data_IF_392733166786
#
_entry.id   IF_392733166786
#
_cell.length_a   1.000
_cell.length_b   1.000
_cell.length_c   1.000
_cell.angle_alpha   90.00
_cell.angle_beta   90.00
_cell.angle_gamma   90.00
#
_symmetry.space_group_name_H-M   'P 1'
#
loop_
_entity.id
_entity.type
_entity.pdbx_description
1 polymer ?
#
# COMPACT_ATOMS: atom_id res chain seq x y z
N UNK A 1 -1.69 11.19 10.62
CA UNK A 1 -0.45 10.01 10.42
C UNK A 1 -0.27 10.25 11.98
N UNK A 2 -0.42 8.71 12.74
CA UNK A 2 -0.21 8.33 14.05
C UNK A 2 1.13 8.71 14.52
N UNK A 3 1.03 9.69 16.27
CA UNK A 3 2.47 10.24 16.82
C UNK A 3 3.67 9.05 17.04
N UNK A 4 3.17 7.93 17.78
CA UNK A 4 4.03 7.25 17.80
C UNK A 4 5.28 6.75 16.10
N UNK A 5 4.52 7.02 15.04
CA UNK A 5 5.04 6.54 13.97
C UNK A 5 6.57 7.59 14.06
N UNK A 6 6.58 8.63 14.25
CA UNK A 6 7.67 9.66 14.68
C UNK A 6 8.82 9.11 16.20
N UNK A 7 7.82 9.16 17.26
CA UNK A 7 8.30 8.69 18.47
C UNK A 7 9.15 7.63 18.40
N UNK A 8 8.89 6.39 17.32
CA UNK A 8 9.50 4.96 17.77
C UNK A 8 10.31 5.73 16.46
N UNK A 9 10.23 6.30 15.23
CA UNK A 9 11.51 6.63 14.27
C UNK A 9 10.70 5.35 12.96
N UNK A 10 9.82 5.32 13.01
CA UNK A 10 9.57 3.97 12.04
C UNK A 10 9.63 4.62 10.86
N UNK A 11 10.40 4.27 9.39
CA UNK A 11 10.44 4.18 8.50
C UNK A 11 9.20 4.27 7.67
N UNK A 12 9.10 5.69 7.11
CA UNK A 12 8.22 5.49 5.72
C UNK A 12 8.11 6.36 4.57
N UNK A 13 7.84 6.02 3.58
CA UNK A 13 7.38 6.45 2.20
C UNK A 13 6.19 6.79 2.05
N UNK A 14 5.53 8.07 1.81
CA UNK A 14 4.55 8.51 1.16
C UNK A 14 4.48 8.23 0.02
N UNK A 15 3.13 7.64 -0.91
CA UNK A 15 3.07 7.53 -2.36
C UNK A 15 3.34 8.26 -3.19
N UNK A 16 3.31 9.47 -2.69
CA UNK A 16 4.37 10.99 -3.70
C UNK A 16 5.77 10.71 -3.66
N UNK A 17 6.50 10.36 -2.30
CA UNK A 17 7.83 9.63 -2.38
C UNK A 17 8.06 8.39 -3.15
N UNK A 18 7.44 7.58 -2.94
CA UNK A 18 7.32 6.38 -4.24
C UNK A 18 7.51 6.39 -5.41
N UNK A 19 6.83 7.98 -5.80
CA UNK A 19 6.85 8.17 -7.43
C UNK A 19 8.07 8.72 -7.73
N UNK A 20 8.89 9.45 -6.47
CA UNK A 20 9.59 10.53 -6.76
C UNK A 20 11.36 9.65 -7.16
N UNK A 21 11.95 10.08 -7.96
CA UNK A 21 13.68 9.19 -7.76
C UNK A 21 14.16 10.19 -6.54
N UNK A 22 15.22 9.80 -5.91
CA UNK A 22 15.72 8.23 -6.14
C UNK A 22 14.81 7.10 -5.79
N UNK A 23 14.96 5.97 -5.96
CA UNK A 23 14.15 4.47 -5.99
C UNK A 23 13.76 4.41 -4.13
N UNK A 24 13.53 5.63 -3.33
CA UNK A 24 13.73 5.15 -2.31
C UNK A 24 13.64 3.91 -1.39
N UNK A 25 12.51 3.00 -2.05
CA UNK A 25 12.70 1.88 -1.12
C UNK A 25 13.34 0.68 -1.39
N UNK A 26 13.78 1.11 -2.78
CA UNK A 26 15.50 0.12 -2.86
C UNK A 26 16.50 0.44 -1.97
N UNK A 27 16.75 1.83 -2.22
CA UNK A 27 17.98 2.63 -1.58
C UNK A 27 17.68 1.99 0.26
N UNK A 28 16.24 2.36 0.95
CA UNK A 28 16.53 1.59 1.76
C UNK A 28 16.82 0.14 2.53
N UNK A 29 16.23 -0.72 1.14
CA UNK A 29 16.08 -2.43 1.80
C UNK A 29 17.74 -2.63 1.26
N UNK A 30 18.62 -1.78 0.59
CA UNK A 30 19.77 -2.22 0.12
C UNK A 30 20.98 -0.99 1.67
N UNK A 31 20.67 -0.31 1.69
CA UNK A 31 20.96 0.21 2.81
C UNK A 31 21.17 -0.38 4.17
N UNK A 32 19.89 -0.95 4.23
CA UNK A 32 19.90 -1.90 6.08
C UNK A 32 20.34 -3.28 5.41
N UNK A 33 20.88 -4.19 4.34
CA UNK A 33 21.41 -4.92 4.23
C UNK A 33 20.27 -6.01 4.47
N UNK A 34 18.84 -6.33 4.50
CA UNK A 34 17.75 -6.87 4.56
C UNK A 34 18.02 -8.23 3.70
N UNK A 35 17.99 -9.16 4.38
CA UNK A 35 18.23 -10.66 3.43
C UNK A 35 16.75 -11.31 2.57
N UNK A 36 15.69 -11.20 3.92
CA UNK A 36 14.04 -11.26 3.71
C UNK A 36 13.62 -10.50 3.74
N UNK A 37 12.09 -10.55 3.25
CA UNK A 37 11.55 -8.94 3.26
C UNK A 37 10.07 -10.11 3.53
N UNK A 38 8.58 -9.81 4.23
CA UNK A 38 7.39 -9.65 4.51
C UNK A 38 6.93 -8.91 4.24
N UNK A 39 5.40 -8.81 3.53
CA UNK A 39 5.02 -7.94 2.72
C UNK A 39 3.68 -8.11 3.59
N UNK A 40 3.44 -7.08 4.42
CA UNK A 40 1.27 -6.97 4.19
C UNK A 40 1.11 -5.77 3.37
N UNK A 41 0.23 -6.23 2.60
CA UNK A 41 -0.28 -5.52 1.31
C UNK A 41 -2.62 -5.52 1.75
N UNK A 42 -2.30 -4.31 2.81
CA UNK A 42 -3.58 -3.71 2.88
C UNK A 42 -4.00 -2.96 1.29
N UNK A 43 -5.05 -3.89 0.09
CA UNK A 43 -5.63 -3.00 -0.53
C UNK A 43 -6.11 -1.58 -0.30
N UNK A 44 -6.81 -0.94 0.60
CA UNK A 44 -7.39 -0.04 1.13
C UNK A 44 -6.03 1.35 0.52
N UNK A 45 -4.72 0.86 0.94
CA UNK A 45 -3.70 1.40 0.41
C UNK A 45 -4.22 1.83 -1.11
N UNK A 46 -4.54 1.38 -2.12
CA UNK A 46 -5.19 1.36 -3.48
C UNK A 46 -6.57 2.72 -3.55
N UNK A 47 -6.01 3.42 -4.50
CA UNK A 47 -6.48 4.42 -5.18
C UNK A 47 -8.71 4.01 -5.47
N UNK A 48 -9.83 4.44 -4.90
CA UNK A 48 -11.04 4.06 -4.90
C UNK A 48 -11.44 3.83 -6.81
N UNK A 49 -10.75 4.77 -7.08
CA UNK A 49 -10.64 4.87 -8.82
C UNK A 49 -9.55 3.75 -9.55
N UNK A 50 -8.83 3.34 -8.96
CA UNK A 50 -8.00 2.51 -9.53
C UNK A 50 -8.67 0.79 -9.18
N UNK A 51 -8.88 0.29 -7.85
CA UNK A 51 -9.56 -0.80 -7.60
C UNK A 51 -10.75 -0.36 -6.70
N UNK A 52 -12.01 -1.11 -6.59
CA UNK A 52 -13.38 -0.82 -6.22
C UNK A 52 -13.41 -1.79 -5.04
N UNK A 53 -12.84 -2.58 -4.83
CA UNK A 53 -13.17 -4.10 -3.82
C UNK A 53 -12.00 -3.74 -2.53
N UNK A 54 -12.66 -2.60 -1.98
CA UNK A 54 -12.34 -1.56 -0.76
C UNK A 54 -13.20 -0.75 -0.19
N UNK A 55 -12.85 -0.62 1.27
CA UNK A 55 -13.62 0.22 1.99
C UNK A 55 -14.29 1.64 1.74
N UNK A 56 -13.20 2.18 1.51
CA UNK A 56 -13.30 3.89 1.22
C UNK A 56 -14.01 3.22 -0.43
N UNK A 57 -14.03 2.60 -1.15
CA UNK A 57 -15.18 2.31 -2.50
C UNK A 57 -16.32 2.00 -2.22
N UNK A 58 -16.90 1.59 -0.94
CA UNK A 58 -18.33 1.38 -0.75
C UNK A 58 -19.31 2.47 -1.40
N UNK A 59 -20.45 1.52 -2.22
CA UNK A 59 -21.35 2.62 -3.23
C UNK A 59 -22.29 3.09 -2.49
N UNK A 60 -22.58 4.45 -2.50
CA UNK A 60 -22.46 5.87 -2.50
C UNK A 60 -21.76 6.64 -1.04
N UNK A 61 -20.78 5.56 -1.65
CA UNK A 61 -19.70 6.64 -0.18
C UNK A 61 -19.37 7.35 -1.45
N UNK A 62 -19.14 9.07 -0.53
CA UNK A 62 -18.13 10.13 -1.67
C UNK A 62 -16.43 9.62 -0.60
N UNK A 63 -15.09 9.45 -1.31
CA UNK A 63 -14.31 9.39 -0.83
C UNK A 63 -13.92 10.54 -0.32
N UNK A 64 -13.87 11.73 -0.34
CA UNK A 64 -13.45 13.05 0.14
C UNK A 64 -14.56 13.55 1.49
N UNK A 65 -15.57 12.54 1.84
CA UNK A 65 -16.28 12.61 3.33
C UNK A 65 -15.68 11.86 3.87
N UNK A 66 -14.53 10.46 3.32
CA UNK A 66 -14.13 9.30 4.17
C UNK A 66 -13.57 9.88 5.31
N UNK A 67 -13.99 9.07 6.80
CA UNK A 67 -13.49 9.94 7.78
C UNK A 67 -12.08 9.52 8.29
N UNK A 68 -11.09 8.92 7.23
CA UNK A 68 -9.73 8.38 7.57
C UNK A 68 -8.92 8.53 5.88
N UNK A 69 -7.32 8.49 5.93
CA UNK A 69 -6.80 8.58 4.77
C UNK A 69 -7.11 7.69 3.35
N UNK A 70 -7.38 8.00 2.29
CA UNK A 70 -7.85 6.86 1.70
C UNK A 70 -6.46 6.86 0.70
N UNK A 71 -6.41 5.86 0.17
CA UNK A 71 -5.26 5.33 -0.37
C UNK A 71 -5.21 6.19 -1.81
N UNK A 72 -4.16 5.94 -2.68
CA UNK A 72 -3.75 6.75 -3.55
C UNK A 72 -2.92 5.74 -4.65
N UNK A 73 -2.62 4.97 -4.42
CA UNK A 73 -1.54 3.98 -5.42
C UNK A 73 -2.20 2.86 -6.38
N UNK A 74 -1.75 2.63 -7.29
CA UNK A 74 -2.28 1.86 -8.16
C UNK A 74 -1.87 0.52 -8.18
N UNK A 75 -2.20 -0.48 -8.66
CA UNK A 75 -2.00 -2.06 -8.75
C UNK A 75 -0.93 -1.51 -9.84
N UNK A 76 -0.56 -1.01 -10.84
CA UNK A 76 0.82 -1.50 -11.37
C UNK A 76 2.06 -0.98 -10.89
N UNK A 77 1.78 0.71 -9.67
CA UNK A 77 2.46 0.87 -8.37
C UNK A 77 3.09 -0.23 -7.81
N UNK A 78 2.08 -0.59 -7.34
CA UNK A 78 2.21 -1.60 -5.98
C UNK A 78 2.87 -2.90 -6.65
N UNK A 79 2.58 -2.98 -7.98
CA UNK A 79 3.57 -4.65 -8.85
C UNK A 79 4.76 -4.24 -8.83
N UNK A 80 5.38 -2.67 -9.01
CA UNK A 80 6.13 -1.95 -8.80
C UNK A 80 7.12 -2.42 -8.04
N UNK A 81 6.66 -1.91 -6.95
CA UNK A 81 7.01 -1.81 -5.69
C UNK A 81 7.68 -3.75 -5.10
N UNK A 82 6.49 -4.09 -5.31
CA UNK A 82 6.57 -5.54 -4.94
C UNK A 82 8.15 -6.47 -6.01
N UNK A 83 7.78 -5.81 -7.25
CA UNK A 83 9.24 -6.38 -7.93
C UNK A 83 10.63 -5.32 -7.59
N UNK A 84 10.71 -4.20 -6.82
CA UNK A 84 11.48 -3.78 -6.60
C UNK A 84 11.84 -4.80 -5.16
N UNK A 85 11.29 -5.00 -4.39
CA UNK A 85 11.67 -5.96 -3.52
C UNK A 85 12.46 -7.55 -3.29
N UNK A 86 11.53 -7.65 -4.43
CA UNK A 86 11.94 -8.68 -4.64
C UNK A 86 13.85 -8.61 -5.17
N UNK A 87 13.74 -7.83 -6.28
CA UNK A 87 15.24 -7.50 -6.95
C UNK A 87 16.27 -7.48 -5.35
N UNK A 88 16.09 -7.12 -4.61
CA UNK A 88 17.00 -6.00 -3.31
C UNK A 88 16.88 -7.53 -2.38
N UNK A 89 15.89 -8.01 -1.48
CA UNK A 89 16.14 -9.19 -0.73
C UNK A 89 14.80 -9.97 -0.91
N UNK A 90 15.08 -11.62 -0.66
CA UNK A 90 14.04 -12.15 -0.77
C UNK A 90 12.99 -12.30 0.05
N UNK A 91 12.06 -11.97 -1.31
CA UNK A 91 10.22 -12.04 -0.16
C UNK A 91 9.58 -13.04 0.13
N UNK A 92 9.69 -13.45 1.70
CA UNK A 92 9.82 -14.93 2.27
C UNK A 92 7.84 -14.88 2.50
N UNK A 93 7.12 -13.95 2.15
CA UNK A 93 5.52 -13.79 2.68
C UNK A 93 4.83 -12.64 1.80
N UNK A 94 3.58 -12.92 1.97
CA UNK A 94 2.66 -11.98 1.07
C UNK A 94 1.19 -12.21 1.93
N UNK A 95 1.02 -11.21 2.63
CA UNK A 95 -0.57 -10.98 3.04
C UNK A 95 -1.35 -10.39 2.00
N UNK A 96 -2.61 -10.44 1.21
CA UNK A 96 -3.49 -9.47 0.62
C UNK A 96 -4.44 -9.37 1.99
N UNK A 97 -4.84 -8.39 1.91
CA UNK A 97 -5.78 -7.90 3.13
C UNK A 97 -7.07 -7.06 2.60
N UNK A 98 -8.21 -6.90 3.48
CA UNK A 98 -9.17 -6.06 3.40
C UNK A 98 -9.91 -5.84 1.92
N UNK A 99 -10.30 -6.76 1.32
CA UNK A 99 -10.80 -7.56 0.26
C UNK A 99 -12.48 -7.49 0.20
N UNK A 100 -12.66 -6.00 0.22
CA UNK A 100 -14.16 -5.71 0.30
C UNK A 100 -15.26 -5.81 -1.05
N UNK A 101 -15.55 -7.05 -1.35
CA UNK A 101 -15.67 -7.10 -3.24
C UNK A 101 -17.70 -6.62 -3.47
N UNK A 102 -17.67 -5.06 -2.74
CA UNK A 102 -18.71 -5.00 -2.76
C UNK A 102 -19.96 -5.24 -4.09
N UNK A 103 -19.59 -5.37 -5.41
CA UNK A 103 -20.45 -5.56 -6.46
C UNK A 103 -20.62 -6.95 -5.79
N UNK A 104 -19.75 -7.68 -5.89
CA UNK A 104 -20.07 -9.15 -5.55
C UNK A 104 -20.77 -9.39 -4.23
N UNK A 105 -20.79 -8.93 -3.59
CA UNK A 105 -21.74 -8.78 -1.63
C UNK A 105 -23.59 -8.54 -2.78
N UNK A 106 -23.13 -7.27 -3.49
CA UNK A 106 -24.86 -6.67 -3.89
C UNK A 106 -25.91 -7.91 -5.11
N UNK A 107 -24.81 -8.28 -5.89
CA UNK A 107 -25.34 -9.36 -6.75
C UNK A 107 -25.69 -11.02 -6.09
N UNK A 108 -25.84 -11.22 -4.50
CA UNK A 108 -25.67 -11.89 -4.01
C UNK A 108 -27.45 -12.30 -4.12
#
# INVERSE_FOLDING_TARGET
MDHNVFDYQVQRLTPKQLREPPNALSDWVRGHGFKQVAVHFDLDALSPTAFRSIYPAEPGTDPADFPATVGQLTLPEVANLLTQLDQNAELVGLTVAEHMAWDALNLR
#
